data_IF_556931991825
#
_entry.id   IF_556931991825
#
_cell.length_a   1.000
_cell.length_b   1.000
_cell.length_c   1.000
_cell.angle_alpha   90.00
_cell.angle_beta   90.00
_cell.angle_gamma   90.00
#
_symmetry.space_group_name_H-M   'P 1'
#
loop_
_entity.id
_entity.type
_entity.pdbx_description
1 polymer ?
#
# COMPACT_ATOMS: atom_id res chain seq x y z
N UNK A 1 -2.17 -17.15 6.64
CA UNK A 1 -1.49 -16.56 5.72
C UNK A 1 -1.34 -14.91 6.32
N UNK A 2 -0.20 -14.65 5.68
CA UNK A 2 -0.04 -13.15 5.63
C UNK A 2 -0.60 -12.09 4.96
N UNK A 3 -1.29 -11.18 5.51
CA UNK A 3 -2.08 -10.28 4.70
C UNK A 3 -1.32 -9.49 4.08
N UNK A 4 -1.94 -9.44 2.59
CA UNK A 4 -0.99 -8.79 1.55
C UNK A 4 -1.77 -7.15 1.52
N UNK A 5 -1.53 -6.01 2.20
CA UNK A 5 -1.64 -4.51 1.80
C UNK A 5 -1.36 -4.44 0.84
N UNK A 6 -2.35 -3.05 0.15
CA UNK A 6 -1.89 -2.11 -0.79
C UNK A 6 -2.33 -0.63 -0.14
N UNK A 7 -2.17 0.31 -0.78
CA UNK A 7 -2.45 1.64 -0.41
C UNK A 7 -3.50 1.81 -0.88
N UNK A 8 -4.33 2.96 -0.28
CA UNK A 8 -5.83 3.07 -0.25
C UNK A 8 -6.24 3.76 -1.66
N UNK A 9 -6.84 3.38 -2.43
CA UNK A 9 -7.81 4.18 -3.52
C UNK A 9 -9.37 4.50 -3.80
N UNK A 10 -9.73 5.46 -3.51
CA UNK A 10 -11.17 5.55 -3.39
C UNK A 10 -11.88 5.15 -4.62
N UNK A 11 -11.20 4.31 -5.86
CA UNK A 11 -12.04 3.47 -7.04
C UNK A 11 -11.71 2.08 -5.92
N UNK A 12 -11.35 2.22 -4.86
CA UNK A 12 -11.31 0.31 -4.26
C UNK A 12 -12.68 0.53 -4.01
N UNK A 13 -13.29 -1.11 -3.99
CA UNK A 13 -14.62 -1.62 -4.14
C UNK A 13 -14.15 -3.43 -3.26
N UNK A 14 -15.09 -3.79 -2.08
CA UNK A 14 -14.92 -5.10 -1.54
C UNK A 14 -15.23 -6.36 -3.13
N UNK A 15 -14.71 -7.04 -3.26
CA UNK A 15 -14.68 -8.14 -4.35
C UNK A 15 -14.29 -7.85 -5.58
N UNK A 16 -13.89 -6.82 -5.73
CA UNK A 16 -12.83 -6.10 -7.17
C UNK A 16 -11.73 -6.59 -7.13
N UNK A 17 -11.35 -7.16 -8.38
CA UNK A 17 -10.24 -7.69 -9.17
C UNK A 17 -9.15 -7.21 -8.88
N UNK A 18 -8.05 -7.86 -8.43
CA UNK A 18 -6.57 -6.62 -7.91
C UNK A 18 -5.22 -7.79 -8.84
N UNK A 19 -4.40 -6.84 -9.42
CA UNK A 19 -3.52 -7.29 -9.23
C UNK A 19 -2.20 -6.78 -8.50
N UNK A 20 -1.61 -8.29 -7.77
CA UNK A 20 -0.75 -7.52 -6.59
C UNK A 20 0.70 -7.24 -6.57
N UNK A 21 0.86 -8.03 -7.88
CA UNK A 21 1.95 -7.09 -8.23
C UNK A 21 2.26 -5.70 -8.66
N UNK A 22 1.55 -5.32 -9.55
CA UNK A 22 1.39 -3.85 -10.26
C UNK A 22 0.02 -2.91 -9.14
N UNK A 23 -0.22 -3.03 -8.88
CA UNK A 23 -1.00 -3.18 -7.36
C UNK A 23 -2.66 -1.96 -8.27
N UNK A 24 -3.03 -2.59 -9.53
CA UNK A 24 -3.44 -1.81 -10.18
C UNK A 24 -4.87 -2.54 -9.94
N UNK A 25 -5.81 -1.49 -10.10
CA UNK A 25 -7.83 -2.46 -10.13
C UNK A 25 -7.82 -3.20 -11.26
N UNK A 26 -8.59 -3.85 -11.37
CA UNK A 26 -8.68 -4.64 -12.23
C UNK A 26 -10.31 -4.22 -12.28
N UNK A 27 -11.14 -5.50 -12.75
CA UNK A 27 -12.54 -5.57 -12.99
C UNK A 27 -13.52 -5.32 -11.30
N UNK A 28 -14.42 -4.59 -11.47
CA UNK A 28 -15.74 -4.47 -10.44
C UNK A 28 -16.20 -5.88 -10.76
N UNK A 29 -16.49 -6.60 -8.90
CA UNK A 29 -17.27 -7.82 -8.85
C UNK A 29 -16.37 -8.62 -9.66
N UNK A 30 -15.11 -8.84 -9.70
CA UNK A 30 -14.55 -10.24 -9.79
C UNK A 30 -15.19 -10.94 -8.80
N UNK A 31 -15.38 -11.34 -7.96
CA UNK A 31 -16.32 -12.10 -6.84
C UNK A 31 -17.04 -11.46 -5.78
N UNK A 32 -18.35 -12.30 -5.75
CA UNK A 32 -19.43 -11.83 -5.21
C UNK A 32 -19.44 -11.14 -3.64
N UNK A 33 -19.80 -9.78 -3.72
CA UNK A 33 -19.33 -9.02 -2.15
C UNK A 33 -20.71 -8.49 -2.00
N UNK A 34 -21.62 -8.70 -2.52
CA UNK A 34 -22.59 -8.36 -2.35
C UNK A 34 -24.28 -8.54 -1.61
N UNK A 35 -23.71 -9.46 -0.66
CA UNK A 35 -24.38 -9.97 0.36
C UNK A 35 -24.10 -9.40 1.63
N UNK A 36 -24.54 -8.44 2.26
CA UNK A 36 -24.11 -8.07 3.37
C UNK A 36 -23.91 -8.80 4.62
N UNK A 37 -24.54 -9.86 4.68
CA UNK A 37 -24.31 -11.14 5.34
C UNK A 37 -22.52 -11.29 5.31
N UNK A 38 -21.72 -11.22 4.41
CA UNK A 38 -20.65 -11.54 3.83
C UNK A 38 -19.58 -10.68 4.16
N UNK A 39 -20.20 -9.17 4.83
CA UNK A 39 -19.06 -8.13 5.21
C UNK A 39 -19.26 -8.23 7.08
N UNK A 40 -18.09 -8.90 7.26
CA UNK A 40 -18.07 -8.50 8.61
C UNK A 40 -17.09 -6.83 9.03
N UNK A 41 -17.43 -6.37 10.01
CA UNK A 41 -16.93 -5.11 10.09
C UNK A 41 -16.28 -5.04 12.23
N UNK A 42 -14.86 -5.20 12.09
CA UNK A 42 -14.94 -5.17 13.24
C UNK A 42 -14.03 -3.71 13.76
N UNK A 43 -14.74 -3.34 15.03
CA UNK A 43 -14.03 -2.44 15.62
C UNK A 43 -13.19 -2.80 16.39
N UNK A 44 -11.67 -2.10 16.50
CA UNK A 44 -10.55 -3.01 17.17
C UNK A 44 -9.95 -1.50 18.24
N UNK A 45 -9.80 -2.17 19.60
CA UNK A 45 -9.03 -0.90 20.04
C UNK A 45 -8.13 -1.01 19.36
N UNK A 46 -7.81 0.93 19.16
CA UNK A 46 -6.54 1.51 18.19
C UNK A 46 -5.12 0.49 18.80
N UNK A 47 -5.54 0.45 17.61
CA UNK A 47 -3.29 -0.44 17.70
C UNK A 47 -2.74 0.87 17.04
N UNK A 48 -1.92 1.58 17.70
CA UNK A 48 -1.02 2.46 17.05
C UNK A 48 0.32 1.86 17.33
N UNK A 49 0.98 1.92 15.59
CA UNK A 49 2.41 1.33 15.64
C UNK A 49 3.29 2.70 14.92
N UNK A 50 3.85 2.58 15.96
CA UNK A 50 4.73 3.87 15.40
C UNK A 50 6.42 3.61 14.96
N UNK A 51 6.92 3.88 13.86
CA UNK A 51 8.14 3.67 13.19
C UNK A 51 9.00 4.86 13.25
N UNK A 52 10.18 5.15 13.45
CA UNK A 52 11.29 5.49 12.68
C UNK A 52 12.43 5.10 12.56
N UNK A 53 12.96 5.39 11.28
CA UNK A 53 13.76 4.72 10.40
C UNK A 53 14.74 5.53 9.50
N UNK A 54 16.08 5.18 9.75
CA UNK A 54 17.33 6.29 9.08
C UNK A 54 16.98 5.25 7.62
N UNK A 55 17.24 5.77 6.71
CA UNK A 55 17.21 5.00 4.87
C UNK A 55 18.07 5.71 3.92
N UNK A 56 18.49 5.02 3.03
CA UNK A 56 19.24 5.45 1.87
C UNK A 56 19.08 5.92 0.86
N UNK A 57 17.87 5.16 0.38
CA UNK A 57 17.24 4.84 -0.96
C UNK A 57 15.50 4.86 -0.82
N UNK A 58 15.18 5.53 -1.30
CA UNK A 58 13.70 5.64 -1.43
C UNK A 58 13.28 4.35 -1.56
N UNK A 59 13.29 3.10 -2.52
CA UNK A 59 13.13 1.86 -2.24
C UNK A 59 12.85 1.00 -0.55
N UNK A 60 13.20 1.65 -0.24
CA UNK A 60 13.19 1.77 1.69
C UNK A 60 11.76 2.11 2.32
N UNK A 61 11.72 3.34 1.63
CA UNK A 61 10.08 3.63 2.02
C UNK A 61 9.28 3.33 0.99
N UNK A 62 9.57 3.07 0.26
CA UNK A 62 8.24 2.16 -0.94
C UNK A 62 7.72 0.66 -0.17
N UNK A 63 9.15 -0.08 0.72
CA UNK A 63 8.78 -1.39 1.23
C UNK A 63 7.67 -0.91 2.47
N UNK A 64 8.13 -0.02 3.56
CA UNK A 64 7.35 0.62 4.41
C UNK A 64 5.75 0.92 4.26
N UNK A 65 5.45 1.38 3.02
CA UNK A 65 3.97 1.76 2.80
C UNK A 65 3.43 0.82 1.92
N UNK A 66 3.78 -0.63 2.15
CA UNK A 66 2.83 -1.42 1.26
C UNK A 66 3.15 -1.15 0.07
N UNK A 67 3.62 -0.74 -0.43
CA UNK A 67 3.76 -0.31 -2.22
C UNK A 67 4.57 -1.10 -2.68
N UNK A 68 4.40 -1.89 -3.92
CA UNK A 68 4.66 -2.84 -4.46
C UNK A 68 5.72 -1.88 -5.42
N UNK A 69 7.31 -2.46 -5.44
CA UNK A 69 8.20 -1.77 -6.75
C UNK A 69 7.67 -1.71 -8.18
N UNK A 70 6.74 -2.68 -8.47
CA UNK A 70 5.87 -2.46 -10.18
C UNK A 70 5.36 -1.16 -10.06
N UNK A 71 4.24 -0.55 -9.23
CA UNK A 71 3.37 -0.38 -9.07
C UNK A 71 4.11 1.31 -9.56
N UNK A 72 5.30 1.33 -8.93
CA UNK A 72 6.05 2.87 -8.71
C UNK A 72 6.21 3.07 -10.46
N UNK A 73 6.80 1.89 -10.85
CA UNK A 73 7.34 2.27 -12.36
C UNK A 73 6.07 2.07 -13.07
N UNK A 74 5.49 1.56 -13.29
CA UNK A 74 3.63 1.94 -14.24
C UNK A 74 3.15 3.11 -14.20
N UNK A 75 3.55 4.07 -12.98
CA UNK A 75 2.54 5.20 -12.27
C UNK A 75 3.60 6.31 -12.76
N UNK A 76 4.34 5.99 -12.30
CA UNK A 76 5.47 7.25 -12.76
C UNK A 76 5.19 8.36 -11.55
N UNK A 77 4.52 8.14 -10.86
CA UNK A 77 4.20 9.11 -9.61
C UNK A 77 3.35 8.01 -8.54
N UNK A 78 4.01 8.16 -7.28
CA UNK A 78 3.74 7.58 -6.20
C UNK A 78 2.39 8.36 -6.25
N UNK A 79 1.11 8.22 -6.49
CA UNK A 79 -0.13 9.22 -5.65
C UNK A 79 -0.87 8.28 -4.84
N UNK A 80 -0.84 8.25 -3.39
CA UNK A 80 -1.11 7.76 -2.67
C UNK A 80 -2.37 8.57 -1.94
N UNK A 81 -3.60 8.68 -2.29
CA UNK A 81 -4.72 9.03 -1.88
C UNK A 81 -4.75 9.70 -0.45
N UNK A 82 -4.34 11.13 -0.58
CA UNK A 82 -4.46 12.22 0.93
C UNK A 82 -3.30 12.33 1.14
N UNK A 83 -1.99 11.55 0.54
CA UNK A 83 -0.66 12.63 0.81
C UNK A 83 -0.28 13.14 -0.28
N UNK A 84 -0.36 14.83 -0.19
CA UNK A 84 -0.17 15.50 -0.78
C UNK A 84 1.34 16.09 -1.54
N UNK A 85 2.29 14.95 -1.12
CA UNK A 85 4.18 15.05 -1.03
C UNK A 85 4.25 14.22 -1.70
N UNK A 86 4.09 13.31 -3.21
CA UNK A 86 4.80 12.37 -3.78
C UNK A 86 6.26 12.76 -3.88
N UNK A 87 6.96 12.00 -3.17
CA UNK A 87 8.12 12.14 -3.71
C UNK A 87 8.95 12.71 -4.02
N UNK A 88 10.28 13.12 -3.35
CA UNK A 88 10.92 14.28 -4.70
C UNK A 88 12.09 13.28 -4.11
N UNK A 89 12.08 12.58 -5.12
CA UNK A 89 13.72 11.51 -5.10
C UNK A 89 14.80 12.15 -5.16
N UNK A 90 14.75 13.51 -5.90
CA UNK A 90 15.92 14.25 -6.07
C UNK A 90 16.75 14.64 -4.84
N UNK A 91 15.30 15.07 -4.05
CA UNK A 91 15.95 15.58 -2.96
C UNK A 91 16.44 14.57 -1.93
N UNK A 92 15.57 13.61 -2.13
CA UNK A 92 16.33 12.62 -0.98
C UNK A 92 17.58 12.05 -1.10
N UNK A 93 18.08 11.63 -2.48
CA UNK A 93 18.88 11.50 -3.06
C UNK A 93 20.63 12.28 -3.12
N UNK A 94 20.04 13.78 -2.84
CA UNK A 94 21.30 14.33 -2.32
C UNK A 94 21.01 14.97 -1.02
N UNK A 95 20.33 14.17 -0.38
CA UNK A 95 21.18 14.16 1.00
C UNK A 95 21.16 13.06 1.76
N UNK A 96 22.65 13.69 2.94
CA UNK A 96 23.05 13.18 3.46
C UNK A 96 22.72 12.07 4.76
N UNK A 97 21.37 12.65 4.87
CA UNK A 97 20.87 11.64 6.24
C UNK A 97 19.29 11.52 5.95
N UNK A 98 18.48 10.95 5.69
CA UNK A 98 17.19 11.19 5.55
C UNK A 98 16.80 9.73 6.70
N UNK A 99 15.62 10.75 7.57
CA UNK A 99 14.69 9.80 8.33
C UNK A 99 13.44 10.04 7.89
N UNK A 100 13.02 8.71 8.09
CA UNK A 100 11.62 8.53 7.99
C UNK A 100 10.91 8.28 9.20
N UNK A 101 9.94 8.90 9.60
CA UNK A 101 9.39 8.99 11.13
C UNK A 101 7.58 8.76 10.08
N UNK A 102 7.15 7.61 10.46
CA UNK A 102 5.33 7.10 10.68
C UNK A 102 4.86 6.88 11.81
N UNK A 103 3.66 7.13 11.66
CA UNK A 103 2.78 6.98 13.13
C UNK A 103 1.73 6.28 12.11
N UNK A 104 1.45 4.91 12.40
CA UNK A 104 -0.17 4.31 11.64
C UNK A 104 -0.66 3.99 12.93
N UNK A 105 -2.01 4.08 12.94
CA UNK A 105 -3.47 4.13 13.82
C UNK A 105 -4.32 3.16 13.01
N UNK A 106 -4.61 2.35 13.15
CA UNK A 106 -5.60 1.13 12.92
C UNK A 106 -6.82 0.99 13.98
N UNK A 107 -8.26 1.26 13.18
CA UNK A 107 -9.09 1.17 14.29
C UNK A 107 -10.13 0.36 13.83
N UNK A 108 -10.37 0.23 12.74
CA UNK A 108 -11.48 -0.50 12.56
C UNK A 108 -10.98 -1.90 11.40
N UNK A 109 -11.60 -2.94 11.36
CA UNK A 109 -10.95 -3.81 9.85
C UNK A 109 -12.67 -4.15 9.59
N UNK A 110 -12.73 -3.98 7.70
CA UNK A 110 -13.50 -4.32 6.85
C UNK A 110 -13.08 -5.56 6.21
N UNK A 111 -13.96 -6.95 6.35
CA UNK A 111 -13.42 -7.95 5.58
C UNK A 111 -14.79 -8.81 5.32
N UNK A 112 -14.54 -9.37 4.08
CA UNK A 112 -15.31 -10.61 3.50
C UNK A 112 -15.22 -11.92 3.90
N UNK A 113 -16.47 -12.41 4.76
CA UNK A 113 -16.32 -13.28 5.88
C UNK A 113 -16.30 -14.90 4.94
N UNK A 114 -15.62 -15.67 4.86
CA UNK A 114 -15.53 -17.03 4.50
C UNK A 114 -15.03 -16.70 2.74
N UNK A 115 -15.44 -17.96 1.83
CA UNK A 115 -14.61 -18.11 1.26
C UNK A 115 -15.53 -17.17 -0.48
N UNK A 116 -15.44 -16.17 -0.76
CA UNK A 116 -16.09 -15.26 -1.80
C UNK A 116 -16.17 -16.12 -3.01
N UNK A 117 -17.37 -16.12 -3.75
CA UNK A 117 -17.59 -16.79 -4.75
C UNK A 117 -17.55 -15.87 -6.65
N UNK A 118 -15.82 -16.02 -6.74
CA UNK A 118 -15.85 -16.20 -8.14
C UNK A 118 -16.91 -15.52 -9.31
N UNK A 119 -17.28 -14.63 -10.33
CA UNK A 119 -18.14 -14.14 -11.05
C UNK A 119 -17.39 -14.39 -11.93
N UNK A 120 -17.08 -15.72 -13.10
CA UNK A 120 -16.80 -16.03 -14.47
C UNK A 120 -17.12 -15.07 -15.69
N UNK A 121 -16.74 -14.64 -16.40
CA UNK A 121 -17.32 -13.65 -17.53
C UNK A 121 -16.70 -14.72 -18.76
N UNK A 122 -17.54 -14.81 -20.21
CA UNK A 122 -18.01 -15.53 -20.74
C UNK A 122 -16.78 -15.20 -21.85
N UNK A 123 -15.22 -15.69 -21.68
CA UNK A 123 -14.26 -15.68 -22.97
C UNK A 123 -13.28 -15.41 -22.54
N UNK A 124 -13.29 -15.46 -21.29
CA UNK A 124 -12.39 -15.58 -19.83
C UNK A 124 -11.69 -16.55 -19.37
N UNK A 125 -11.08 -17.48 -20.08
CA UNK A 125 -10.63 -18.56 -19.47
C UNK A 125 -9.17 -18.68 -18.29
N UNK A 126 -9.44 -19.12 -17.64
CA UNK A 126 -8.74 -19.61 -16.41
C UNK A 126 -7.52 -19.51 -17.00
N UNK A 127 -6.37 -19.09 -16.45
CA UNK A 127 -4.45 -19.10 -16.88
C UNK A 127 -4.55 -18.38 -17.95
N UNK A 128 -5.78 -18.01 -19.21
CA UNK A 128 -5.02 -16.86 -20.08
C UNK A 128 -4.39 -15.85 -19.77
N UNK A 129 -3.53 -15.24 -20.64
CA UNK A 129 -2.96 -13.83 -20.08
C UNK A 129 -4.70 -12.76 -20.19
N UNK A 130 -5.48 -13.13 -21.01
CA UNK A 130 -6.54 -12.17 -20.87
C UNK A 130 -7.44 -12.65 -19.66
N UNK A 131 -7.28 -13.49 -18.76
CA UNK A 131 -7.55 -13.32 -16.99
C UNK A 131 -6.84 -12.87 -16.69
N UNK A 132 -5.56 -12.45 -16.43
CA UNK A 132 -5.30 -12.19 -15.47
C UNK A 132 -5.07 -10.46 -15.91
N UNK A 133 -5.24 -10.06 -16.78
CA UNK A 133 -5.78 -8.90 -17.19
C UNK A 133 -7.01 -8.06 -17.18
N UNK A 134 -7.91 -8.85 -17.02
CA UNK A 134 -9.63 -8.67 -16.32
C UNK A 134 -9.38 -9.14 -15.11
N UNK A 135 -9.38 -9.81 -14.01
CA UNK A 135 -9.52 -10.34 -12.81
C UNK A 135 -8.14 -9.61 -11.96
N UNK A 136 -6.95 -10.00 -12.14
CA UNK A 136 -5.76 -9.75 -11.80
C UNK A 136 -5.73 -11.09 -11.46
N UNK A 137 -4.61 -11.55 -10.35
CA UNK A 137 -4.24 -12.33 -9.78
C UNK A 137 -4.68 -12.68 -8.18
N UNK A 138 -5.65 -11.50 -7.70
CA UNK A 138 -6.39 -11.34 -6.38
C UNK A 138 -7.44 -10.14 -6.84
N UNK A 139 -8.19 -10.70 -5.34
CA UNK A 139 -9.20 -9.32 -5.52
C UNK A 139 -9.22 -8.93 -3.79
N UNK A 140 -10.40 -7.71 -3.71
CA UNK A 140 -9.90 -6.70 -2.31
C UNK A 140 -10.88 -7.69 -1.98
N UNK A 141 -10.39 -7.96 -0.67
CA UNK A 141 -11.14 -8.66 0.38
C UNK A 141 -11.53 -7.91 1.80
N UNK A 142 -11.37 -6.39 1.91
CA UNK A 142 -11.29 -5.58 2.98
C UNK A 142 -10.89 -4.02 3.27
N UNK A 143 -10.99 -3.54 3.98
CA UNK A 143 -10.70 -2.19 4.09
C UNK A 143 -9.95 -2.48 5.64
N UNK A 144 -9.21 -1.77 5.78
CA UNK A 144 -8.26 -1.77 6.84
C UNK A 144 -8.12 0.21 7.17
N UNK A 145 -9.53 0.75 8.12
CA UNK A 145 -9.57 2.09 8.23
C UNK A 145 -8.59 2.93 9.67
N UNK A 146 -8.70 3.40 9.51
CA UNK A 146 -7.56 4.74 10.08
C UNK A 146 -6.87 5.52 10.60
N UNK A 147 -5.61 6.30 11.08
CA UNK A 147 -5.04 6.80 10.15
C UNK A 147 -3.30 6.71 10.07
N UNK A 148 -2.74 7.34 8.93
CA UNK A 148 -1.15 7.18 8.34
C UNK A 148 -0.80 8.33 8.73
N UNK A 149 0.09 8.79 9.62
CA UNK A 149 0.96 10.41 9.89
C UNK A 149 2.58 9.22 9.19
N UNK A 150 2.65 10.27 7.71
CA UNK A 150 3.85 10.18 7.91
C UNK A 150 4.75 11.52 7.67
N UNK A 151 6.72 11.38 8.10
CA UNK A 151 7.02 12.40 7.38
C UNK A 151 8.63 11.65 7.34
N UNK A 152 8.87 12.19 5.92
CA UNK A 152 10.46 12.22 5.78
C UNK A 152 10.97 14.01 6.05
N UNK A 153 12.24 13.50 6.71
CA UNK A 153 13.12 14.60 6.83
C UNK A 153 14.29 14.11 6.33
N UNK A 154 14.90 14.93 5.31
CA UNK A 154 16.45 14.86 4.87
C UNK A 154 17.28 15.90 5.25
N UNK A 155 18.15 15.41 5.47
CA UNK A 155 19.12 16.56 6.37
C UNK A 155 20.28 16.41 5.39
N UNK A 156 21.46 18.06 4.84
CA UNK A 156 22.48 17.57 3.84
C UNK A 156 23.88 18.52 5.51
N UNK A 157 24.68 17.37 5.61
CA UNK A 157 25.63 17.91 6.54
C UNK A 157 26.00 18.55 5.77
N UNK A 158 27.18 19.72 6.98
CA UNK A 158 28.03 20.75 5.81
C UNK A 158 29.54 19.94 6.52
N UNK A 159 29.74 18.84 7.30
CA UNK A 159 30.88 18.49 6.70
C UNK A 159 30.36 16.76 7.59
N UNK A 160 30.83 15.87 6.39
CA UNK A 160 30.58 14.23 5.93
C UNK A 160 31.37 13.38 6.85
N UNK A 161 32.69 13.88 7.65
CA UNK A 161 33.70 13.12 8.28
C UNK A 161 33.00 12.63 9.37
N UNK A 162 32.05 13.73 10.33
CA UNK A 162 30.89 13.44 11.52
C UNK A 162 29.76 12.88 11.30
N UNK A 163 29.46 12.52 10.06
CA UNK A 163 28.29 11.58 10.39
C UNK A 163 27.62 10.55 11.05
N UNK A 164 28.74 9.62 11.29
CA UNK A 164 28.34 8.52 12.34
C UNK A 164 27.96 9.47 13.58
N UNK A 165 28.66 10.57 14.13
CA UNK A 165 28.42 11.48 15.09
C UNK A 165 27.33 11.58 15.34
N UNK A 166 26.21 11.84 14.33
CA UNK A 166 24.89 12.53 14.40
C UNK A 166 24.19 11.57 14.39
N UNK A 167 24.25 10.74 14.02
CA UNK A 167 23.36 9.08 13.58
C UNK A 167 23.37 8.54 15.51
N UNK A 168 24.44 8.64 16.51
CA UNK A 168 24.22 7.98 17.49
C UNK A 168 23.25 8.78 18.42
N UNK A 169 23.50 10.39 18.21
CA UNK A 169 22.95 11.46 18.97
C UNK A 169 21.42 11.21 19.82
#
# INVERSE_FOLDING_TARGET
>A
MPLLLAPYNDSMRLGMGFNSYTQTLCIDGAVDATDETMITTETLQPKITSSSKLFERLSEVIDMMDISPAATMTTGRMEVHGHMNVFNDIKIDDADISLMVSVRVMSEITSLKGSARFLPIDGREAGSPRFSETFGDSYISGFITGGLFMNIVSFIASDLEHKDKMIEA
#
